data_IF_603421416601
#
_entry.id   IF_603421416601
#
_cell.length_a   1.000
_cell.length_b   1.000
_cell.length_c   1.000
_cell.angle_alpha   90.00
_cell.angle_beta   90.00
_cell.angle_gamma   90.00
#
_symmetry.space_group_name_H-M   'P 1'
#
loop_
_entity.id
_entity.type
_entity.pdbx_description
1 polymer ?
#
# COMPACT_ATOMS: atom_id res chain seq x y z
N UNK A 1 -36.01 -23.59 9.59
CA UNK A 1 -35.36 -22.41 8.93
C UNK A 1 -35.88 -22.04 7.93
N UNK A 2 -36.55 -20.67 7.93
CA UNK A 2 -37.26 -20.49 6.99
C UNK A 2 -36.70 -20.29 5.43
N UNK A 3 -36.47 -20.12 4.30
CA UNK A 3 -36.23 -20.49 3.25
C UNK A 3 -35.34 -19.03 2.92
N UNK A 4 -36.25 -18.23 3.61
CA UNK A 4 -35.63 -16.93 3.16
C UNK A 4 -34.42 -16.10 4.14
N UNK A 5 -34.48 -16.97 5.40
CA UNK A 5 -33.62 -16.73 6.32
C UNK A 5 -31.92 -17.19 5.86
N UNK A 6 -32.12 -18.59 5.45
CA UNK A 6 -30.75 -18.87 4.75
C UNK A 6 -30.38 -18.51 3.57
N UNK A 7 -31.01 -18.18 2.62
CA UNK A 7 -30.39 -17.18 1.60
C UNK A 7 -29.71 -15.89 1.90
N UNK A 8 -30.58 -14.91 2.88
CA UNK A 8 -29.75 -13.90 3.50
C UNK A 8 -28.16 -13.93 3.90
N UNK A 9 -28.39 -15.47 4.94
CA UNK A 9 -26.93 -15.62 5.46
C UNK A 9 -25.74 -15.74 4.48
N UNK A 10 -26.20 -16.67 3.63
CA UNK A 10 -25.50 -16.88 2.34
C UNK A 10 -24.84 -15.87 1.77
N UNK A 11 -26.09 -14.72 0.90
CA UNK A 11 -25.65 -13.60 0.56
C UNK A 11 -24.55 -12.92 1.56
N UNK A 12 -25.08 -12.77 2.70
CA UNK A 12 -24.09 -11.68 3.46
C UNK A 12 -22.47 -12.49 3.58
N UNK A 13 -22.26 -13.64 3.28
CA UNK A 13 -21.66 -14.76 3.41
C UNK A 13 -20.55 -14.05 2.26
N UNK A 14 -21.20 -14.38 1.24
CA UNK A 14 -20.45 -13.55 -0.16
C UNK A 14 -20.31 -12.66 -0.02
N UNK A 15 -21.03 -11.56 0.28
CA UNK A 15 -20.49 -10.15 0.90
C UNK A 15 -18.90 -9.80 1.82
N UNK A 16 -19.09 -10.97 2.62
CA UNK A 16 -17.96 -11.08 3.79
C UNK A 16 -16.55 -11.30 2.83
N UNK A 17 -16.70 -12.55 2.41
CA UNK A 17 -15.74 -12.85 1.30
C UNK A 17 -15.16 -12.40 0.36
N UNK A 18 -15.97 -11.38 -0.60
CA UNK A 18 -15.84 -10.23 -1.25
C UNK A 18 -14.69 -9.13 -0.73
N UNK A 19 -14.65 -8.46 0.24
CA UNK A 19 -14.50 -7.47 0.99
C UNK A 19 -13.25 -7.88 1.44
N UNK A 20 -13.42 -9.18 2.16
CA UNK A 20 -12.03 -10.08 2.94
C UNK A 20 -10.78 -9.67 1.13
N UNK A 21 -11.11 -10.29 0.14
CA UNK A 21 -10.43 -10.52 -1.25
C UNK A 21 -10.03 -9.12 -1.76
N UNK A 22 -11.44 -7.82 -1.77
CA UNK A 22 -10.50 -7.11 -2.00
C UNK A 22 -9.59 -6.32 -0.96
N UNK A 23 -9.88 -6.44 0.27
CA UNK A 23 -8.65 -6.40 1.13
C UNK A 23 -7.35 -6.71 0.76
N UNK A 24 -7.30 -7.73 0.83
CA UNK A 24 -5.91 -8.33 0.48
C UNK A 24 -5.72 -8.09 -0.98
N UNK A 25 -6.39 -7.82 -1.50
CA UNK A 25 -5.77 -6.85 -3.03
C UNK A 25 -5.21 -5.49 -2.93
N UNK A 26 -5.71 -5.05 -1.75
CA UNK A 26 -5.11 -3.34 -1.38
C UNK A 26 -3.57 -3.91 -0.80
N UNK A 27 -3.57 -5.07 -0.29
CA UNK A 27 -1.65 -5.21 0.43
C UNK A 27 -1.45 -6.10 -0.40
N UNK A 28 -1.84 -6.27 -1.90
CA UNK A 28 -0.85 -6.67 -2.54
C UNK A 28 -0.27 -5.75 -3.52
N UNK A 29 -1.46 -4.62 -3.82
CA UNK A 29 -1.08 -3.42 -4.66
C UNK A 29 0.20 -2.68 -3.71
N UNK A 30 -0.12 -2.49 -2.26
CA UNK A 30 0.92 -1.84 -1.68
C UNK A 30 2.31 -2.46 -1.44
N UNK A 31 2.26 -3.95 -1.39
CA UNK A 31 3.49 -4.84 -1.49
C UNK A 31 4.33 -4.30 -2.87
N UNK A 32 3.81 -4.14 -3.86
CA UNK A 32 3.84 -3.91 -5.32
C UNK A 32 4.75 -2.75 -5.80
N UNK A 33 4.21 -1.56 -5.14
CA UNK A 33 4.52 0.07 -4.69
C UNK A 33 5.90 -0.36 -3.88
N UNK A 34 5.38 -0.43 -2.56
CA UNK A 34 6.70 -0.80 -1.95
C UNK A 34 8.20 -1.48 -2.80
N UNK A 35 8.13 -2.35 -3.73
CA UNK A 35 8.51 -3.37 -4.41
C UNK A 35 9.61 -2.25 -5.36
N UNK A 36 8.80 -1.47 -6.11
CA UNK A 36 9.10 -0.53 -6.98
C UNK A 36 9.67 1.11 -6.16
N UNK A 37 9.69 1.75 -5.61
CA UNK A 37 10.46 2.21 -4.79
C UNK A 37 11.58 1.30 -4.15
N UNK A 38 11.65 0.50 -3.86
CA UNK A 38 13.20 -0.29 -3.25
C UNK A 38 14.15 -0.06 -4.54
N UNK A 39 13.75 -1.05 -6.03
CA UNK A 39 14.33 -1.13 -7.22
C UNK A 39 14.66 0.82 -7.42
N UNK A 40 13.66 2.10 -7.18
CA UNK A 40 14.18 3.13 -7.67
C UNK A 40 15.32 3.67 -7.00
N UNK A 41 15.07 3.36 -5.24
CA UNK A 41 16.82 3.28 -4.37
C UNK A 41 17.58 2.88 -4.64
N UNK A 42 17.59 1.69 -5.15
CA UNK A 42 18.76 0.85 -5.51
C UNK A 42 19.45 1.45 -7.01
N UNK A 43 18.48 1.96 -7.65
CA UNK A 43 19.23 2.75 -9.24
C UNK A 43 20.02 3.88 -8.71
N UNK A 44 19.43 4.82 -7.82
CA UNK A 44 19.86 6.00 -7.62
C UNK A 44 21.41 5.91 -6.63
N UNK A 45 21.01 4.74 -5.86
CA UNK A 45 22.63 4.46 -5.15
C UNK A 45 23.60 3.81 -5.92
N UNK A 46 22.94 3.06 -7.42
CA UNK A 46 24.04 2.47 -8.04
C UNK A 46 24.28 3.64 -8.95
N UNK A 47 23.89 4.78 -9.18
CA UNK A 47 24.40 5.96 -9.48
C UNK A 47 25.46 6.58 -9.10
N UNK A 48 27.09 6.75 -9.89
CA UNK A 48 28.34 7.26 -9.31
C UNK A 48 27.81 8.85 -8.56
N UNK A 49 27.68 8.96 -7.23
CA UNK A 49 27.26 10.69 -6.76
C UNK A 49 28.84 11.41 -7.09
N UNK A 50 30.01 10.82 -7.55
CA UNK A 50 30.81 11.68 -6.81
C UNK A 50 31.41 12.21 -8.68
N UNK A 51 30.69 12.27 -9.35
CA UNK A 51 30.73 12.60 -10.71
C UNK A 51 29.59 13.84 -11.37
N UNK A 52 28.55 14.24 -10.62
CA UNK A 52 27.69 14.51 -11.08
C UNK A 52 27.59 16.00 -10.44
N UNK A 53 26.89 17.05 -11.10
CA UNK A 53 26.55 18.07 -11.07
C UNK A 53 25.42 18.62 -10.14
N UNK A 54 25.88 19.54 -9.21
CA UNK A 54 25.41 20.01 -7.57
C UNK A 54 23.64 19.82 -7.95
N UNK A 55 23.14 20.64 -9.39
CA UNK A 55 21.61 20.56 -9.60
C UNK A 55 21.02 18.92 -9.75
N UNK A 56 22.10 18.25 -10.23
CA UNK A 56 21.53 16.28 -10.26
C UNK A 56 21.66 15.76 -8.74
N UNK A 57 22.37 16.49 -7.89
CA UNK A 57 22.13 15.60 -6.46
C UNK A 57 21.17 16.23 -6.07
N UNK A 58 20.83 17.26 -5.63
CA UNK A 58 19.12 18.11 -5.37
C UNK A 58 18.21 17.05 -5.70
N UNK A 59 18.17 16.92 -7.21
CA UNK A 59 16.84 16.38 -7.85
C UNK A 59 17.24 14.80 -7.07
N UNK A 60 18.40 13.78 -7.35
CA UNK A 60 18.43 12.39 -6.58
C UNK A 60 18.24 12.79 -5.18
N UNK A 61 18.83 13.33 -4.81
CA UNK A 61 17.95 13.32 -3.04
C UNK A 61 16.89 13.51 -2.99
N UNK A 62 15.94 14.31 -3.62
CA UNK A 62 14.33 14.87 -3.53
C UNK A 62 13.96 13.16 -4.02
N UNK A 63 14.32 12.28 -4.75
CA UNK A 63 13.68 11.49 -5.12
C UNK A 63 13.58 10.27 -4.26
N UNK A 64 15.26 10.04 -3.81
CA UNK A 64 15.54 8.93 -1.80
C UNK A 64 13.94 9.67 -1.58
N UNK A 65 14.43 11.00 -0.93
CA UNK A 65 13.17 11.10 0.10
C UNK A 65 12.10 10.90 -0.33
N UNK A 66 11.24 11.00 -1.41
CA UNK A 66 9.86 10.48 -2.11
C UNK A 66 9.62 9.10 -1.67
N UNK A 67 10.98 8.43 -2.49
CA UNK A 67 10.91 6.77 -2.07
C UNK A 67 10.73 6.41 -0.97
N UNK A 68 11.42 7.00 -0.02
CA UNK A 68 11.81 6.32 1.42
C UNK A 68 10.10 6.45 2.13
N UNK A 69 9.72 8.11 1.98
CA UNK A 69 7.98 8.66 2.20
C UNK A 69 7.28 7.58 1.36
N UNK A 70 7.39 7.34 0.24
CA UNK A 70 6.15 6.09 -0.33
C UNK A 70 6.44 4.97 0.57
N UNK A 71 7.48 4.19 1.04
CA UNK A 71 8.27 3.13 1.46
C UNK A 71 7.21 3.13 2.99
N UNK A 72 7.19 4.22 3.63
CA UNK A 72 6.70 4.00 5.23
C UNK A 72 4.92 4.11 4.81
N UNK A 73 4.50 4.93 3.92
CA UNK A 73 3.36 4.96 3.70
C UNK A 73 2.60 3.46 3.32
N UNK A 74 3.39 2.77 2.52
CA UNK A 74 2.97 1.41 2.15
C UNK A 74 3.12 0.41 3.14
N UNK A 75 4.32 0.71 4.23
CA UNK A 75 4.34 -0.04 5.74
C UNK A 75 3.57 0.25 5.98
N UNK A 76 2.64 1.47 6.35
CA UNK A 76 1.31 2.08 7.01
C UNK A 76 0.59 1.53 6.32
N UNK A 77 0.02 1.34 5.22
CA UNK A 77 -0.65 0.69 4.63
C UNK A 77 -1.14 -0.98 5.36
N UNK A 78 -0.08 -1.63 4.71
CA UNK A 78 0.52 -2.98 5.51
C UNK A 78 -0.09 -3.78 6.34
N UNK A 79 0.91 -2.78 7.54
CA UNK A 79 0.80 -3.13 9.26
C UNK A 79 -0.77 -3.71 9.60
N UNK A 80 -0.81 -4.45 10.09
CA UNK A 80 -2.04 -5.61 10.65
C UNK A 80 -2.68 -4.77 11.45
N UNK A 81 -4.09 -3.78 11.19
CA UNK A 81 -4.59 -3.06 11.97
C UNK A 81 -5.91 -4.06 12.25
N UNK A 82 -6.05 -4.26 13.57
CA UNK A 82 -6.99 -4.84 14.49
C UNK A 82 -7.73 -3.62 14.52
N UNK A 83 -9.66 -3.59 14.02
CA UNK A 83 -10.68 -3.45 14.82
C UNK A 83 -10.64 -3.34 16.32
N UNK A 84 -10.79 -2.06 16.49
CA UNK A 84 -10.98 -1.82 18.16
C UNK A 84 -11.82 -2.20 18.50
N UNK A 85 -13.12 -2.37 17.44
CA UNK A 85 -14.92 -2.62 17.48
C UNK A 85 -14.87 -3.86 17.89
N UNK A 86 -14.25 -5.08 18.15
CA UNK A 86 -14.67 -6.40 17.82
C UNK A 86 -15.77 -6.27 19.12
N UNK A 87 -16.80 -6.55 18.81
CA UNK A 87 -18.00 -6.65 20.29
C UNK A 87 -17.43 -7.79 21.02
N UNK A 88 -17.43 -8.10 22.20
CA UNK A 88 -16.89 -8.99 22.68
C UNK A 88 -17.79 -10.46 22.46
N UNK A 89 -19.04 -10.53 21.89
CA UNK A 89 -19.50 -11.94 21.19
C UNK A 89 -19.55 -12.38 19.85
N UNK A 90 -18.40 -11.33 19.44
CA UNK A 90 -18.45 -12.08 18.04
C UNK A 90 -17.99 -12.79 17.80
N UNK A 91 -18.36 -14.55 17.87
CA UNK A 91 -17.94 -15.53 18.01
C UNK A 91 -17.39 -16.39 16.94
N UNK A 92 -17.63 -15.75 15.25
CA UNK A 92 -16.69 -16.34 14.39
C UNK A 92 -15.70 -15.46 14.24
N UNK A 93 -15.23 -14.45 15.25
CA UNK A 93 -13.60 -13.89 15.03
C UNK A 93 -12.94 -14.48 15.37
N UNK A 94 -11.56 -14.37 15.39
CA UNK A 94 -10.67 -15.41 15.88
C UNK A 94 -10.28 -14.90 17.30
N UNK A 95 -10.57 -13.48 17.82
CA UNK A 95 -10.49 -12.86 18.91
C UNK A 95 -11.48 -13.22 20.26
N UNK A 96 -13.18 -13.48 19.51
CA UNK A 96 -13.93 -14.19 19.98
C UNK A 96 -14.04 -15.78 20.35
N UNK A 97 -13.50 -16.30 19.72
CA UNK A 97 -12.84 -17.75 19.61
C UNK A 97 -12.02 -18.18 20.58
N UNK A 98 -10.87 -17.22 20.77
CA UNK A 98 -9.87 -17.76 21.97
C UNK A 98 -10.20 -17.10 23.63
N UNK A 99 -11.34 -16.97 22.90
CA UNK A 99 -11.82 -16.77 24.47
C UNK A 99 -13.12 -17.68 25.11
N UNK A 100 -12.92 -18.93 24.14
CA UNK A 100 -13.59 -20.10 24.62
C UNK A 100 -12.79 -21.29 24.41
N UNK A 101 -12.96 -22.08 25.04
CA UNK A 101 -12.28 -23.59 25.28
C UNK A 101 -12.92 -24.20 23.95
N UNK A 102 -12.43 -25.17 23.06
CA UNK A 102 -12.86 -26.00 22.47
C UNK A 102 -14.61 -26.26 22.46
N UNK A 103 -15.05 -27.30 23.95
CA UNK A 103 -16.28 -27.44 23.65
C UNK A 103 -17.20 -26.44 23.93
N UNK A 104 -16.71 -25.22 25.13
CA UNK A 104 -17.99 -23.81 25.29
C UNK A 104 -18.15 -23.22 23.60
N UNK A 105 -16.97 -23.45 22.91
CA UNK A 105 -16.87 -22.52 21.22
C UNK A 105 -17.99 -23.62 20.72
N UNK A 106 -17.88 -24.46 20.74
CA UNK A 106 -18.50 -25.84 20.12
C UNK A 106 -20.33 -25.43 20.59
N UNK A 107 -20.46 -25.10 21.79
CA UNK A 107 -21.75 -25.00 22.30
C UNK A 107 -22.66 -23.80 22.22
N UNK A 108 -21.54 -22.63 22.18
CA UNK A 108 -22.29 -21.38 21.78
C UNK A 108 -21.82 -21.07 20.13
N UNK A 109 -21.87 -21.83 19.35
CA UNK A 109 -21.77 -22.25 17.70
C UNK A 109 -23.12 -22.67 17.51
N UNK A 110 -23.36 -23.54 18.49
CA UNK A 110 -24.86 -24.26 18.39
C UNK A 110 -25.80 -23.86 18.70
N UNK A 111 -25.74 -22.50 19.92
CA UNK A 111 -26.90 -21.79 20.57
C UNK A 111 -27.00 -20.77 19.38
N UNK A 112 -26.49 -20.09 18.25
CA UNK A 112 -26.40 -18.92 17.40
C UNK A 112 -27.62 -19.35 16.33
N UNK A 113 -28.48 -18.21 16.95
CA UNK A 113 -29.88 -18.17 16.08
C UNK A 113 -29.17 -17.40 14.50
N UNK A 114 -29.85 -17.43 13.58
CA UNK A 114 -29.46 -16.96 12.12
C UNK A 114 -29.44 -15.45 12.35
N UNK A 115 -30.12 -14.45 12.93
CA UNK A 115 -30.31 -12.98 13.15
C UNK A 115 -29.14 -12.92 13.71
N UNK A 116 -28.55 -13.78 14.77
CA UNK A 116 -27.22 -13.53 15.49
C UNK A 116 -26.00 -13.27 14.82
N UNK A 117 -26.26 -14.58 13.96
CA UNK A 117 -25.27 -14.73 12.88
C UNK A 117 -25.13 -13.66 11.93
N UNK A 118 -25.93 -13.87 11.32
CA UNK A 118 -26.68 -12.79 10.49
C UNK A 118 -25.90 -10.55 10.61
N UNK A 119 -25.90 -10.49 12.46
CA UNK A 119 -25.71 -9.36 12.90
C UNK A 119 -24.58 -9.49 13.05
N UNK A 120 -23.76 -10.64 13.33
CA UNK A 120 -21.77 -10.81 13.34
C UNK A 120 -21.69 -10.41 12.22
N UNK A 121 -21.72 -10.84 10.67
CA UNK A 121 -21.00 -10.36 9.65
C UNK A 121 -21.50 -8.95 9.01
N UNK A 122 -22.76 -8.79 9.71
CA UNK A 122 -23.26 -7.29 8.96
C UNK A 122 -21.97 -6.01 9.78
N UNK A 123 -21.64 -6.84 11.13
CA UNK A 123 -20.27 -5.84 11.94
C UNK A 123 -19.36 -6.25 11.53
N UNK A 124 -18.93 -7.18 11.01
CA UNK A 124 -17.76 -7.54 10.54
C UNK A 124 -17.46 -7.15 9.13
N UNK A 125 -18.09 -6.96 8.28
CA UNK A 125 -18.33 -6.40 6.73
C UNK A 125 -18.13 -5.23 7.04
N UNK A 126 -19.12 -4.12 7.91
CA UNK A 126 -18.74 -2.63 8.37
C UNK A 126 -17.20 -2.41 8.88
N UNK A 127 -16.95 -3.61 9.91
CA UNK A 127 -15.52 -3.12 9.96
C UNK A 127 -14.39 -3.30 8.80
N UNK A 128 -14.65 -4.23 8.32
CA UNK A 128 -13.63 -4.89 7.10
C UNK A 128 -13.84 -3.04 6.23
N UNK A 129 -14.89 -2.74 5.46
CA UNK A 129 -15.05 -1.48 5.28
C UNK A 129 -13.66 -0.16 5.51
N UNK A 130 -14.53 -0.21 6.93
CA UNK A 130 -13.36 0.88 7.44
C UNK A 130 -12.01 0.97 7.53
N UNK A 131 -11.43 -0.39 7.48
CA UNK A 131 -10.24 -0.68 7.49
C UNK A 131 -9.91 -0.48 5.90
N UNK A 132 -10.81 -1.30 5.40
CA UNK A 132 -10.34 -1.02 4.00
C UNK A 132 -10.16 0.55 3.35
N UNK A 133 -10.90 1.45 3.83
CA UNK A 133 -10.93 3.14 4.02
C UNK A 133 -9.71 3.66 4.15
N UNK A 134 -9.19 3.40 5.18
CA UNK A 134 -7.70 3.40 5.54
C UNK A 134 -6.69 3.12 5.19
N UNK A 135 -6.53 1.47 4.55
CA UNK A 135 -5.95 1.23 4.01
C UNK A 135 -5.44 1.86 2.75
N UNK A 136 -6.30 2.49 1.65
CA UNK A 136 -6.26 3.04 0.47
C UNK A 136 -6.19 4.27 0.31
N UNK A 137 -6.61 4.84 1.81
CA UNK A 137 -6.08 6.15 2.04
C UNK A 137 -4.31 6.25 2.02
N UNK A 138 -3.86 5.49 2.78
CA UNK A 138 -2.40 5.25 2.42
C UNK A 138 -1.37 4.93 1.58
N UNK A 139 -2.12 3.72 0.63
CA UNK A 139 -2.06 3.56 -0.98
C UNK A 139 -2.23 4.58 -1.91
N UNK A 140 -3.11 5.22 -1.49
CA UNK A 140 -3.25 6.88 -2.51
C UNK A 140 -2.03 7.63 -1.86
N UNK A 141 -1.84 7.89 -0.88
CA UNK A 141 -0.37 8.98 -0.62
C UNK A 141 0.83 8.03 -1.21
N UNK A 142 1.21 7.05 -0.79
CA UNK A 142 2.13 6.54 -1.27
C UNK A 142 2.02 6.32 -2.46
N UNK A 143 1.06 6.21 -3.37
CA UNK A 143 1.46 6.46 -4.73
C UNK A 143 1.44 8.34 -5.62
N UNK A 144 0.97 8.87 -4.82
CA UNK A 144 1.78 10.40 -4.82
C UNK A 144 2.94 10.21 -5.02
N UNK A 145 3.86 10.15 -3.54
CA UNK A 145 4.97 10.26 -3.62
C UNK A 145 5.68 9.26 -4.55
N UNK A 146 5.45 7.95 -5.01
CA UNK A 146 6.33 7.46 -6.05
C UNK A 146 6.41 7.95 -7.09
N UNK A 147 4.69 8.75 -7.63
CA UNK A 147 4.98 9.66 -8.71
C UNK A 147 5.97 10.65 -8.96
N UNK A 148 5.70 11.85 -7.61
CA UNK A 148 7.13 12.64 -7.56
C UNK A 148 8.49 11.97 -7.87
N UNK A 149 8.69 10.84 -7.03
CA UNK A 149 10.34 10.52 -7.20
C UNK A 149 10.64 10.06 -8.18
N UNK A 150 9.31 9.49 -9.18
CA UNK A 150 9.95 9.01 -10.48
C UNK A 150 10.32 10.50 -11.32
N UNK A 151 8.94 11.32 -11.53
CA UNK A 151 9.28 12.80 -12.29
C UNK A 151 10.73 13.41 -12.00
N UNK A 152 11.14 13.64 -10.59
CA UNK A 152 12.70 13.94 -10.02
C UNK A 152 13.80 13.47 -10.73
N UNK A 153 13.23 11.89 -10.57
CA UNK A 153 14.67 10.92 -11.40
C UNK A 153 15.13 11.93 -12.90
N UNK A 154 13.64 11.57 -13.62
CA UNK A 154 13.12 11.84 -14.93
C UNK A 154 14.07 13.26 -14.86
N UNK A 155 13.88 14.48 -14.46
CA UNK A 155 14.33 15.67 -14.79
C UNK A 155 15.79 15.51 -14.20
N UNK A 156 16.33 14.47 -13.18
CA UNK A 156 17.98 14.59 -13.19
C UNK A 156 18.24 13.96 -14.35
N UNK A 157 17.70 13.07 -14.96
CA UNK A 157 18.53 12.25 -16.39
C UNK A 157 18.38 13.85 -17.52
N UNK A 158 17.22 14.47 -17.55
CA UNK A 158 17.57 15.29 -19.02
C UNK A 158 18.40 16.16 -18.59
N UNK A 159 18.10 17.13 -17.24
CA UNK A 159 19.61 17.62 -16.82
C UNK A 159 20.92 17.36 -17.14
N UNK A 160 21.17 16.52 -17.61
CA UNK A 160 22.56 16.21 -17.15
C UNK A 160 22.85 16.06 -18.44
N UNK A 161 22.11 15.70 -19.50
CA UNK A 161 22.13 15.39 -20.85
C UNK A 161 22.36 17.14 -21.53
N UNK A 162 21.72 17.67 -20.67
CA UNK A 162 21.61 19.08 -21.00
C UNK A 162 23.18 19.71 -20.98
N UNK A 163 23.26 19.36 -20.10
CA UNK A 163 24.67 20.02 -19.36
C UNK A 163 26.06 19.27 -19.95
N UNK A 164 26.11 18.34 -20.43
CA UNK A 164 26.78 17.61 -21.56
C UNK A 164 27.09 18.29 -22.46
N UNK A 165 25.89 18.67 -23.41
CA UNK A 165 25.56 19.16 -24.67
C UNK A 165 26.56 20.92 -24.76
N UNK A 166 26.20 21.33 -23.88
CA UNK A 166 26.90 22.95 -23.99
C UNK A 166 28.61 22.60 -23.42
N UNK A 167 29.31 21.50 -23.07
CA UNK A 167 30.57 21.73 -22.74
C UNK A 167 30.98 20.89 -24.26
N UNK A 168 30.07 20.22 -24.76
CA UNK A 168 30.99 19.72 -26.34
C UNK A 168 30.93 20.92 -26.86
N UNK A 169 29.93 22.04 -27.22
CA UNK A 169 29.78 22.81 -27.62
C UNK A 169 31.23 24.01 -27.72
N UNK A 170 31.16 24.19 -26.11
CA UNK A 170 32.06 24.86 -26.26
C UNK A 170 33.71 25.16 -26.31
N UNK A 171 33.74 23.60 -26.11
CA UNK A 171 35.55 23.02 -26.87
C UNK A 171 35.54 22.81 -28.47
N UNK A 172 34.44 22.91 -29.00
CA UNK A 172 34.29 23.22 -30.51
C UNK A 172 34.67 24.53 -30.84
N UNK A 173 34.05 25.80 -30.06
CA UNK A 173 34.33 26.64 -30.29
C UNK A 173 35.39 27.37 -30.27
N UNK A 174 35.78 26.88 -29.06
CA UNK A 174 37.76 27.40 -28.77
C UNK A 174 38.61 26.71 -29.42
N UNK A 175 38.70 25.17 -30.41
CA UNK A 175 39.31 24.70 -31.35
C UNK A 175 39.05 25.00 -32.58
N UNK A 176 38.10 26.01 -32.96
CA UNK A 176 37.93 26.38 -34.25
C UNK A 176 38.51 27.99 -34.61
N UNK A 177 38.78 28.51 -33.19
CA UNK A 177 39.76 29.81 -32.96
C UNK A 177 41.11 29.96 -32.98
N UNK A 178 41.74 28.58 -33.17
CA UNK A 178 43.14 28.42 -32.61
C UNK A 178 43.64 27.50 -33.99
N UNK A 179 43.05 27.73 -35.32
CA UNK A 179 43.57 27.23 -36.76
C UNK A 179 43.28 28.27 -37.46
#
# INVERSE_FOLDING_TARGET
>A
MDESSVEKVEFVKHIYSVNQEILQMADTKSSIILGISGIIISIIIATDIGTVTTEKHYYLAGAIVFSLLTSLSQFYAIFPRLSKNGNRRNILFYKGILQFNRNEYKEELKKLDSNALLNDYINNIYNLALIQKKKYFWLKIGFVFLILSIVLISISFFADTGATGNMINSKMNESSFQG
#
